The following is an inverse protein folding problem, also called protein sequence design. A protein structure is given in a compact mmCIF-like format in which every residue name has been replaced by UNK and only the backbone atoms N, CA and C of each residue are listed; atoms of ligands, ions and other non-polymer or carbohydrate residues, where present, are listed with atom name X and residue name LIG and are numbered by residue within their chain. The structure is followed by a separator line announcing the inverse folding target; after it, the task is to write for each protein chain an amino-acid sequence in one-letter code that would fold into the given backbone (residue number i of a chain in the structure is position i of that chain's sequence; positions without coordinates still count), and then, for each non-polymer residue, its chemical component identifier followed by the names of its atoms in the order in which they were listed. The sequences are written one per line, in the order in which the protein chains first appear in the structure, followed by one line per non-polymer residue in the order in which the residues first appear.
data_IF_123414051996
#
_entry.id   IF_123414051996
#
_cell.length_a   1.000
_cell.length_b   1.000
_cell.length_c   1.000
_cell.angle_alpha   90.00
_cell.angle_beta   90.00
_cell.angle_gamma   90.00
#
_symmetry.space_group_name_H-M   'P 1'
#
loop_
_entity.id
_entity.type
_entity.pdbx_description
1 polymer ?
#
# COMPACT_ATOMS: atom_id res chain seq x y z
N UNK A 1 -3.19 -19.63 -2.52
CA UNK A 1 -1.92 -20.05 -1.40
C UNK A 1 -1.81 -19.48 -0.57
N UNK A 2 -1.88 -20.61 0.61
CA UNK A 2 -1.62 -19.74 2.02
C UNK A 2 0.06 -19.72 2.44
N UNK A 3 0.52 -18.43 2.69
CA UNK A 3 1.60 -18.34 3.32
C UNK A 3 1.99 -18.40 4.51
N UNK A 4 2.34 -19.43 5.37
CA UNK A 4 2.67 -19.65 6.82
C UNK A 4 3.73 -19.01 7.12
N UNK A 5 3.60 -18.66 7.87
CA UNK A 5 4.91 -18.42 9.00
C UNK A 5 5.15 -19.05 10.66
N UNK A 6 6.42 -20.02 10.74
CA UNK A 6 6.45 -20.48 12.00
C UNK A 6 7.29 -20.06 12.50
N UNK A 7 7.71 -19.84 13.53
CA UNK A 7 8.35 -18.52 14.09
C UNK A 7 8.88 -19.80 15.57
N UNK A 8 9.62 -20.86 15.89
CA UNK A 8 10.36 -21.11 16.69
C UNK A 8 11.52 -20.77 18.10
N UNK A 9 10.69 -20.29 18.96
CA UNK A 9 11.91 -19.95 20.26
C UNK A 9 12.96 -20.73 20.15
N UNK A 10 13.92 -20.82 20.36
CA UNK A 10 15.59 -21.05 20.37
C UNK A 10 15.93 -20.51 21.65
N UNK A 11 16.97 -21.18 22.30
CA UNK A 11 17.78 -20.30 23.42
C UNK A 11 18.19 -18.78 23.62
N UNK A 12 18.74 -18.34 22.53
CA UNK A 12 19.04 -17.03 22.08
C UNK A 12 18.66 -16.29 20.93
N UNK A 13 17.71 -16.82 20.34
CA UNK A 13 17.86 -16.97 18.87
C UNK A 13 15.99 -16.84 18.40
N UNK A 14 15.57 -16.74 17.64
CA UNK A 14 14.41 -17.29 16.71
C UNK A 14 14.62 -18.11 15.57
N UNK A 15 13.65 -19.12 15.21
CA UNK A 15 14.11 -19.84 14.12
C UNK A 15 12.88 -19.83 13.37
N UNK A 16 12.65 -18.92 12.35
CA UNK A 16 11.65 -17.99 11.67
C UNK A 16 12.20 -19.02 10.03
N UNK A 17 10.33 -19.88 9.95
CA UNK A 17 10.24 -20.82 8.81
C UNK A 17 9.31 -20.12 8.02
N UNK A 18 9.42 -19.97 6.93
CA UNK A 18 8.24 -19.65 5.94
C UNK A 18 7.68 -20.28 4.95
N UNK A 19 6.47 -20.36 4.47
CA UNK A 19 6.19 -21.90 3.70
C UNK A 19 5.20 -20.66 2.75
N UNK A 20 5.70 -21.11 1.92
CA UNK A 20 4.60 -20.56 0.49
C UNK A 20 4.55 -21.67 -0.61
N UNK A 21 4.31 -20.87 -1.63
CA UNK A 21 3.92 -22.09 -2.74
C UNK A 21 5.36 -22.60 -3.55
N UNK A 22 6.37 -22.09 -2.84
CA UNK A 22 7.75 -22.78 -3.34
C UNK A 22 8.43 -23.65 -1.65
N UNK A 23 9.97 -24.18 -1.96
CA UNK A 23 10.59 -24.65 -0.70
C UNK A 23 10.61 -23.99 0.23
N UNK A 24 10.51 -24.07 1.82
CA UNK A 24 10.56 -23.86 2.80
C UNK A 24 12.09 -22.93 2.99
N UNK A 25 12.04 -21.44 3.23
CA UNK A 25 12.97 -20.68 3.97
C UNK A 25 13.44 -20.67 5.17
N UNK A 26 14.37 -21.15 5.68
CA UNK A 26 14.66 -20.88 7.10
C UNK A 26 15.51 -19.50 7.49
N UNK A 27 15.27 -19.14 8.20
CA UNK A 27 16.18 -18.13 8.95
C UNK A 27 16.46 -18.07 10.45
N UNK A 28 17.58 -17.77 10.91
CA UNK A 28 17.61 -17.34 12.41
C UNK A 28 17.96 -16.26 13.00
N UNK A 29 17.13 -15.60 13.60
CA UNK A 29 16.91 -14.19 14.42
C UNK A 29 17.55 -13.98 15.78
N UNK A 30 18.24 -13.35 15.85
CA UNK A 30 19.18 -13.35 17.22
C UNK A 30 18.46 -12.50 18.05
N UNK A 31 17.64 -13.03 19.04
CA UNK A 31 16.57 -12.65 19.61
C UNK A 31 16.54 -12.71 21.74
N UNK A 32 16.37 -11.63 22.15
CA UNK A 32 16.36 -12.07 23.39
C UNK A 32 14.84 -12.79 24.07
N UNK A 33 14.53 -13.01 25.42
CA UNK A 33 13.94 -13.92 25.77
C UNK A 33 12.57 -13.16 25.75
N UNK A 34 12.72 -11.30 25.93
CA UNK A 34 11.87 -10.34 25.46
C UNK A 34 11.18 -10.22 24.51
N UNK A 35 11.83 -10.72 23.29
CA UNK A 35 11.01 -10.65 21.79
C UNK A 35 10.03 -11.50 21.72
N UNK A 36 8.80 -10.48 21.22
CA UNK A 36 7.42 -11.01 20.74
C UNK A 36 7.14 -11.35 19.04
N UNK A 37 6.67 -11.66 18.55
CA UNK A 37 6.49 -11.88 17.32
C UNK A 37 5.67 -10.42 17.12
N UNK A 38 6.08 -9.89 15.72
CA UNK A 38 5.02 -9.13 15.27
C UNK A 38 4.28 -8.89 14.48
N UNK A 39 3.48 -9.24 13.72
CA UNK A 39 2.18 -9.68 12.74
C UNK A 39 1.58 -8.53 12.23
N UNK A 40 1.51 -7.32 11.70
CA UNK A 40 1.08 -6.52 10.81
C UNK A 40 -0.72 -7.05 11.10
N UNK A 41 -1.35 -6.12 11.53
CA UNK A 41 -2.99 -6.02 11.51
C UNK A 41 -2.79 -7.18 13.14
N UNK A 42 -2.18 -7.60 13.54
CA UNK A 42 -2.63 -8.37 14.53
C UNK A 42 -2.06 -7.62 15.89
N UNK A 43 -2.70 -7.59 17.18
CA UNK A 43 -2.71 -7.07 18.36
C UNK A 43 -2.74 -7.76 19.78
N UNK A 44 -2.31 -8.63 19.52
CA UNK A 44 -2.29 -9.58 20.67
C UNK A 44 -0.53 -9.49 21.16
N UNK A 45 0.34 -9.32 20.24
CA UNK A 45 2.01 -9.36 20.95
C UNK A 45 2.12 -7.49 21.65
N UNK A 46 0.78 -6.32 21.10
CA UNK A 46 0.58 -5.06 22.14
C UNK A 46 0.48 -5.75 23.29
N UNK A 47 -0.98 -6.32 23.52
CA UNK A 47 -1.39 -6.27 24.46
C UNK A 47 -0.59 -7.30 25.98
N UNK A 48 0.06 -7.99 25.28
CA UNK A 48 0.92 -8.45 25.80
C UNK A 48 2.20 -8.24 26.47
N UNK A 49 2.67 -6.93 25.57
CA UNK A 49 3.39 -6.13 26.21
C UNK A 49 2.98 -4.73 27.39
N UNK A 50 1.74 -4.25 26.95
CA UNK A 50 1.27 -3.57 27.72
C UNK A 50 0.73 -4.44 29.15
N UNK A 51 0.52 -5.49 28.91
CA UNK A 51 0.45 -6.15 30.47
C UNK A 51 1.71 -6.43 31.40
N UNK A 52 2.94 -6.75 30.48
CA UNK A 52 3.92 -6.64 31.27
C UNK A 52 4.05 -5.31 31.54
N UNK A 53 4.30 -4.07 30.72
CA UNK A 53 4.25 -2.95 31.44
C UNK A 53 3.55 -2.87 32.82
N UNK A 54 2.02 -2.79 32.48
CA UNK A 54 1.36 -3.09 33.62
C UNK A 54 1.59 -3.24 35.34
N UNK A 55 2.57 -4.90 35.16
CA UNK A 55 2.55 -5.87 35.70
C UNK A 55 3.97 -5.14 36.64
N UNK A 56 4.68 -4.54 35.71
CA UNK A 56 5.88 -4.20 36.45
C UNK A 56 6.38 -2.42 37.10
N UNK A 57 5.34 -2.09 37.22
CA UNK A 57 5.33 -0.73 37.44
C UNK A 57 5.98 0.43 36.50
N UNK A 58 6.72 -0.19 35.94
CA UNK A 58 7.58 0.92 35.54
C UNK A 58 6.83 1.84 34.67
N UNK A 59 6.90 3.31 34.11
CA UNK A 59 6.47 4.55 33.60
C UNK A 59 6.58 4.03 32.52
N UNK A 60 7.82 3.43 31.67
CA UNK A 60 7.97 3.61 30.60
C UNK A 60 8.71 1.92 30.26
N UNK A 61 8.89 1.69 29.42
CA UNK A 61 9.73 -0.07 28.61
C UNK A 61 9.73 0.60 27.40
N UNK A 62 11.04 -0.69 27.05
CA UNK A 62 11.08 -0.69 25.30
C UNK A 62 11.21 -2.25 25.01
N UNK A 63 10.27 -2.61 23.96
CA UNK A 63 9.92 -3.52 23.92
C UNK A 63 10.30 -4.65 22.86
N UNK A 64 10.90 -5.41 22.39
CA UNK A 64 11.29 -5.64 21.40
C UNK A 64 10.29 -6.58 20.44
N UNK A 65 10.48 -6.10 18.84
CA UNK A 65 9.22 -7.00 18.64
C UNK A 65 9.48 -7.36 17.56
N UNK A 66 9.50 -8.80 16.86
CA UNK A 66 10.34 -9.46 15.73
C UNK A 66 9.43 -8.77 14.78
N UNK A 67 9.91 -8.00 13.47
CA UNK A 67 9.60 -6.75 12.60
C UNK A 67 10.15 -7.35 11.44
N UNK A 68 10.07 -8.65 10.73
CA UNK A 68 9.99 -9.14 9.51
C UNK A 68 11.36 -9.72 9.89
N UNK A 69 12.70 -9.70 9.45
CA UNK A 69 14.19 -10.20 9.31
C UNK A 69 14.76 -9.61 11.23
N UNK A 70 14.17 -8.70 11.69
CA UNK A 70 14.96 -8.14 12.76
C UNK A 70 14.07 -8.11 13.74
N UNK A 71 14.29 -7.83 15.18
CA UNK A 71 13.68 -7.33 16.35
C UNK A 71 14.05 -5.82 16.56
N UNK A 72 12.99 -5.14 16.42
CA UNK A 72 13.25 -3.68 16.71
C UNK A 72 12.69 -3.28 17.95
N UNK A 73 13.02 -2.40 18.51
CA UNK A 73 12.17 -1.78 19.96
C UNK A 73 11.40 -0.62 19.76
N UNK A 74 9.91 -1.11 20.23
CA UNK A 74 8.68 -0.19 20.57
C UNK A 74 9.25 0.11 21.83
N UNK A 75 8.72 1.79 21.97
CA UNK A 75 8.67 2.53 23.23
C UNK A 75 6.81 2.06 23.68
N UNK A 76 6.95 1.84 25.08
CA UNK A 76 5.47 2.05 25.76
C UNK A 76 5.73 2.66 27.02
N UNK A 77 4.83 3.09 27.05
CA UNK A 77 4.84 4.46 28.12
C UNK A 77 3.27 4.49 28.99
N UNK A 78 3.10 4.11 29.97
CA UNK A 78 2.07 4.46 30.73
C UNK A 78 1.81 5.94 30.93
N UNK A 79 0.84 6.70 30.44
CA UNK A 79 0.80 8.28 30.62
C UNK A 79 -1.24 8.77 31.40
N UNK A 80 -1.74 7.26 32.30
CA UNK A 80 -2.61 7.64 33.11
C UNK A 80 -3.40 6.44 33.38
N UNK A 81 -3.87 6.20 34.60
CA UNK A 81 -4.23 4.59 35.45
C UNK A 81 -5.09 3.80 34.12
N UNK A 82 -5.65 4.48 33.13
CA UNK A 82 -6.24 3.33 32.09
C UNK A 82 -5.35 3.78 30.61
N UNK A 83 -4.10 4.50 30.84
CA UNK A 83 -4.04 5.07 29.37
C UNK A 83 -2.19 4.85 28.82
N UNK A 84 -1.95 4.68 28.12
CA UNK A 84 -1.00 3.86 27.73
C UNK A 84 -0.62 4.21 25.90
N UNK A 85 0.85 4.56 25.79
CA UNK A 85 0.89 4.63 24.40
C UNK A 85 2.02 3.58 23.94
N UNK A 86 2.13 3.42 22.59
CA UNK A 86 2.92 2.43 21.73
C UNK A 86 3.48 3.37 20.72
N UNK A 87 4.87 3.38 20.63
CA UNK A 87 5.54 4.04 19.69
C UNK A 87 6.15 3.14 18.89
N UNK A 88 5.94 3.29 17.54
CA UNK A 88 5.89 2.19 16.56
C UNK A 88 8.07 3.18 16.44
N UNK A 89 8.86 2.91 15.72
CA UNK A 89 9.99 2.85 15.30
C UNK A 89 10.23 3.59 14.12
N UNK A 90 9.33 3.97 13.28
CA UNK A 90 9.19 4.81 12.23
C UNK A 90 7.54 4.85 11.97
N UNK A 91 6.44 4.74 12.42
CA UNK A 91 5.13 4.98 11.71
C UNK A 91 4.38 5.75 13.10
N UNK A 92 5.06 6.31 14.15
CA UNK A 92 4.47 7.37 15.46
C UNK A 92 3.72 6.46 16.32
N UNK A 93 3.05 6.88 16.92
CA UNK A 93 2.34 6.80 18.53
C UNK A 93 1.34 6.50 18.07
N UNK A 94 0.68 5.42 18.97
CA UNK A 94 -0.76 4.75 18.83
C UNK A 94 -0.97 5.16 20.48
N UNK A 95 -2.09 5.83 20.63
CA UNK A 95 -2.45 5.71 21.92
C UNK A 95 -3.72 4.16 22.20
N UNK A 96 -3.02 3.86 23.64
CA UNK A 96 -4.61 3.07 24.30
C UNK A 96 -4.94 3.08 25.66
N UNK A 97 -6.52 2.55 25.26
CA UNK A 97 -6.96 2.57 26.64
C UNK A 97 -6.89 0.70 27.03
N UNK A 98 -6.07 0.81 28.49
CA UNK A 98 -6.17 -0.88 29.26
C UNK A 98 -7.20 -0.82 30.53
N UNK A 99 -6.88 -1.68 30.90
CA UNK A 99 -8.12 -2.14 31.71
C UNK A 99 -6.60 -2.10 33.30
N UNK A 100 -7.19 -2.31 33.82
CA UNK A 100 -6.43 -2.85 35.29
C UNK A 100 -5.34 -3.29 35.22
N UNK A 101 -5.34 -4.60 34.44
CA UNK A 101 -4.45 -5.78 34.26
C UNK A 101 -3.82 -5.29 33.04
N UNK A 102 -3.93 -4.61 32.23
CA UNK A 102 -3.01 -3.86 31.11
C UNK A 102 -4.03 -4.20 29.75
N UNK A 103 -5.10 -4.48 29.80
CA UNK A 103 -5.22 -5.48 28.77
C UNK A 103 -5.66 -5.16 27.53
N UNK A 104 -5.98 -4.62 26.12
CA UNK A 104 -5.89 -3.87 25.39
C UNK A 104 -7.70 -3.59 25.43
N UNK A 105 -8.32 -2.06 25.34
CA UNK A 105 -9.30 -1.97 25.32
C UNK A 105 -9.96 -1.46 24.05
N UNK A 106 -8.91 -0.11 23.77
CA UNK A 106 -8.84 0.63 22.51
C UNK A 106 -7.66 0.82 21.87
N UNK A 107 -7.51 0.76 20.78
CA UNK A 107 -6.52 0.97 20.39
C UNK A 107 -6.07 2.40 19.52
N UNK A 108 -5.93 3.76 19.04
CA UNK A 108 -6.53 4.49 18.26
C UNK A 108 -4.98 4.47 17.59
N UNK A 109 -4.58 4.52 16.32
CA UNK A 109 -3.58 4.68 15.53
C UNK A 109 -3.89 5.49 14.28
N UNK A 110 -4.90 6.17 14.65
CA UNK A 110 -4.73 7.48 13.51
C UNK A 110 -4.11 8.24 13.23
N UNK A 111 -3.25 8.87 14.16
CA UNK A 111 -2.03 9.45 14.07
C UNK A 111 -0.45 9.15 13.87
N UNK A 112 -1.03 7.77 13.01
CA UNK A 112 -0.22 6.92 12.52
C UNK A 112 0.03 6.85 10.99
N UNK A 113 0.80 6.19 10.22
CA UNK A 113 0.49 5.79 9.01
C UNK A 113 -0.46 4.44 8.76
N UNK A 114 -0.72 3.72 9.92
CA UNK A 114 -1.75 2.55 9.73
C UNK A 114 -2.97 3.48 10.14
N UNK A 115 -3.58 4.24 10.46
CA UNK A 115 -4.75 5.26 10.27
C UNK A 115 -6.13 4.11 10.56
N UNK A 116 -5.81 3.56 11.49
CA UNK A 116 -7.26 2.63 12.08
C UNK A 116 -7.13 2.47 13.40
N UNK A 117 -8.43 2.12 14.17
CA UNK A 117 -9.00 2.28 15.68
C UNK A 117 -9.13 0.47 15.79
N UNK A 118 -8.60 0.29 17.12
CA UNK A 118 -8.58 -1.09 17.62
C UNK A 118 -9.96 -1.14 18.59
N UNK A 119 -10.88 -1.99 18.68
CA UNK A 119 -11.77 -2.28 19.75
C UNK A 119 -11.92 -3.81 20.40
N UNK A 120 -11.74 -3.28 21.75
CA UNK A 120 -12.15 -5.04 22.20
C UNK A 120 -13.61 -4.88 22.20
N UNK A 121 -13.87 -6.34 21.31
CA UNK A 121 -15.41 -6.52 22.16
C UNK A 121 -15.64 -7.82 22.44
N UNK A 122 -16.70 -8.35 22.85
CA UNK A 122 -17.01 -9.46 23.73
C UNK A 122 -16.57 -10.55 22.53
N UNK A 123 -16.43 -11.88 22.79
CA UNK A 123 -16.38 -12.87 22.40
C UNK A 123 -17.60 -13.12 21.25
N UNK A 124 -17.41 -13.65 19.60
CA UNK A 124 -18.21 -13.73 18.75
C UNK A 124 -17.95 -15.29 18.42
N UNK A 125 -18.67 -16.28 17.75
CA UNK A 125 -18.29 -16.77 17.20
C UNK A 125 -17.59 -17.18 15.68
N UNK A 126 -16.70 -16.82 15.45
CA UNK A 126 -16.10 -17.02 13.89
C UNK A 126 -17.07 -17.33 13.13
N UNK A 127 -17.29 -18.57 13.10
CA UNK A 127 -18.66 -19.63 12.14
C UNK A 127 -19.48 -19.02 11.80
N UNK A 128 -19.92 -18.44 12.75
CA UNK A 128 -21.74 -17.74 12.47
C UNK A 128 -21.45 -16.58 11.82
N UNK A 129 -20.12 -15.64 12.12
CA UNK A 129 -20.07 -14.46 11.54
C UNK A 129 -19.68 -15.20 9.78
N UNK A 130 -18.46 -15.79 9.63
CA UNK A 130 -18.01 -16.47 8.30
C UNK A 130 -19.17 -16.80 7.57
N UNK A 131 -20.25 -17.58 8.48
CA UNK A 131 -21.93 -17.97 7.81
C UNK A 131 -22.87 -16.50 7.45
N UNK A 132 -22.69 -15.77 7.85
CA UNK A 132 -23.10 -14.37 7.57
C UNK A 132 -22.78 -13.47 6.56
N UNK A 133 -21.45 -13.36 6.34
CA UNK A 133 -21.05 -12.75 5.74
C UNK A 133 -21.03 -14.16 4.31
N UNK A 134 -20.77 -14.85 4.34
CA UNK A 134 -21.57 -16.09 2.86
C UNK A 134 -23.01 -15.86 2.63
N UNK A 135 -23.94 -15.86 3.32
CA UNK A 135 -25.05 -15.49 3.14
C UNK A 135 -25.18 -13.94 2.43
N UNK A 136 -24.31 -12.81 2.96
CA UNK A 136 -24.16 -11.54 2.06
C UNK A 136 -23.74 -11.66 0.42
N UNK A 137 -22.47 -12.07 0.79
CA UNK A 137 -22.14 -12.28 -0.87
C UNK A 137 -23.06 -13.73 -1.73
N UNK A 138 -23.83 -14.34 -0.88
CA UNK A 138 -24.82 -15.20 -2.16
C UNK A 138 -25.79 -14.02 -2.22
N UNK A 139 -26.36 -12.95 -1.81
CA UNK A 139 -27.47 -12.35 -1.90
C UNK A 139 -27.09 -10.99 -2.51
N UNK A 140 -25.39 -10.87 -2.66
CA UNK A 140 -25.07 -9.81 -3.46
C UNK A 140 -24.40 -8.56 -2.86
N UNK A 141 -25.14 -8.69 -1.31
CA UNK A 141 -25.12 -7.50 -0.11
C UNK A 141 -23.80 -7.41 0.10
N UNK A 142 -22.46 -8.13 -0.39
CA UNK A 142 -20.86 -7.82 -0.01
C UNK A 142 -20.53 -6.69 -0.41
N UNK A 143 -19.02 -6.79 0.48
CA UNK A 143 -18.50 -5.18 0.57
C UNK A 143 -17.47 -5.26 -1.03
N UNK A 144 -17.70 -6.37 -2.24
CA UNK A 144 -17.74 -6.69 -3.28
C UNK A 144 -16.44 -7.00 -3.47
N UNK A 145 -16.18 -7.51 -4.89
CA UNK A 145 -14.89 -8.59 -5.31
C UNK A 145 -13.57 -7.17 -4.67
N UNK A 146 -12.62 -8.04 -4.81
CA UNK A 146 -11.18 -7.14 -4.36
C UNK A 146 -10.84 -6.40 -6.04
N UNK A 147 -10.21 -5.68 -5.67
CA UNK A 147 -9.35 -4.76 -7.28
C UNK A 147 -9.04 -5.76 -8.08
N UNK A 148 -9.22 -5.78 -9.14
CA UNK A 148 -8.78 -6.34 -10.19
C UNK A 148 -7.74 -6.12 -10.89
N UNK A 149 -7.66 -6.66 -12.03
CA UNK A 149 -6.44 -6.40 -12.84
C UNK A 149 -6.95 -6.04 -14.30
N UNK A 150 -6.07 -5.47 -15.14
CA UNK A 150 -6.68 -5.31 -16.89
C UNK A 150 -5.15 -4.70 -17.17
N UNK A 151 -5.33 -5.18 -17.94
CA UNK A 151 -3.83 -5.02 -19.27
C UNK A 151 -4.31 -3.80 -20.37
N UNK A 152 -4.26 -2.60 -20.47
CA UNK A 152 -4.27 -2.03 -21.92
C UNK A 152 -3.39 -2.60 -22.81
N UNK A 153 -3.46 -2.64 -24.13
CA UNK A 153 -2.07 -2.47 -25.70
C UNK A 153 -2.97 -1.46 -26.37
N UNK A 154 -2.40 -0.53 -26.50
CA UNK A 154 -2.69 0.34 -27.83
C UNK A 154 -1.80 0.51 -28.76
N UNK A 155 -1.78 0.94 -30.11
CA UNK A 155 -1.03 1.37 -30.84
C UNK A 155 -1.28 2.58 -31.31
N UNK A 156 0.06 3.56 -31.54
CA UNK A 156 -0.31 5.02 -31.23
C UNK A 156 0.92 5.46 -32.13
N UNK A 157 0.66 6.17 -33.21
CA UNK A 157 1.68 6.53 -34.22
C UNK A 157 3.28 5.98 -34.26
N UNK A 158 3.19 4.37 -34.74
CA UNK A 158 3.19 3.16 -35.00
C UNK A 158 4.50 2.84 -33.63
N UNK A 159 3.99 3.50 -32.37
CA UNK A 159 4.49 2.62 -31.02
C UNK A 159 3.35 1.83 -30.51
N UNK A 160 4.03 0.65 -30.05
CA UNK A 160 3.52 -0.54 -29.39
C UNK A 160 3.42 -0.11 -27.75
N UNK A 161 2.34 -0.04 -27.30
CA UNK A 161 2.53 0.67 -25.68
C UNK A 161 1.11 -0.17 -25.26
N UNK A 162 1.87 -0.84 -24.03
CA UNK A 162 0.80 -2.35 -23.29
C UNK A 162 1.29 -1.47 -21.37
N UNK A 163 -0.08 -1.17 -21.00
CA UNK A 163 0.16 -0.60 -19.63
C UNK A 163 -1.37 -1.62 -18.67
N UNK A 164 -0.36 -2.72 -17.59
CA UNK A 164 -0.70 -3.53 -16.66
C UNK A 164 -1.37 -2.56 -15.59
N UNK A 165 -2.43 -2.91 -15.03
CA UNK A 165 -2.32 -2.13 -13.41
C UNK A 165 -3.80 -2.94 -12.83
N UNK A 166 -3.69 -2.47 -11.71
CA UNK A 166 -4.91 -2.81 -10.59
C UNK A 166 -5.88 -1.73 -10.78
N UNK A 167 -7.12 -2.39 -10.62
CA UNK A 167 -8.50 -1.82 -10.88
C UNK A 167 -9.28 -1.73 -10.08
N UNK A 168 -8.92 -0.58 -9.16
CA UNK A 168 -9.76 -0.37 -7.34
C UNK A 168 -11.31 0.59 -7.89
N UNK A 169 -12.47 -0.09 -7.46
CA UNK A 169 -13.66 0.70 -7.63
C UNK A 169 -13.64 1.69 -6.25
N UNK A 170 -14.46 2.39 -6.80
CA UNK A 170 -14.89 4.09 -6.26
C UNK A 170 -15.36 3.35 -4.55
N UNK A 171 -16.29 2.81 -4.70
CA UNK A 171 -17.51 1.85 -3.79
C UNK A 171 -18.01 3.23 -2.85
N UNK A 172 -18.38 4.48 -3.30
CA UNK A 172 -19.03 5.39 -2.56
C UNK A 172 -18.11 6.10 -2.05
N UNK A 173 -16.96 6.09 -2.09
CA UNK A 173 -15.73 6.90 -1.16
C UNK A 173 -15.49 7.57 -1.85
N UNK A 174 -14.92 8.88 -1.08
CA UNK A 174 -14.40 10.37 -1.67
C UNK A 174 -12.79 9.58 -1.68
N UNK A 175 -12.51 9.91 -3.68
CA UNK A 175 -11.32 9.45 -3.90
C UNK A 175 -9.96 10.52 -3.76
N UNK A 176 -10.58 11.50 -4.16
CA UNK A 176 -9.04 12.57 -4.31
C UNK A 176 -9.12 13.19 -3.25
N UNK A 177 -7.89 13.23 -2.71
CA UNK A 177 -7.85 14.16 -1.38
C UNK A 177 -8.09 13.30 0.03
N UNK A 178 -8.83 12.44 -0.18
CA UNK A 178 -9.39 10.87 0.69
C UNK A 178 -8.55 9.60 0.69
N UNK A 179 -8.96 9.17 0.12
CA UNK A 179 -8.20 7.59 -0.37
C UNK A 179 -7.07 7.75 -1.24
N UNK A 180 -6.79 8.77 -2.33
CA UNK A 180 -5.46 9.16 -2.59
C UNK A 180 -5.34 10.55 -2.19
N UNK A 181 -4.30 10.54 -1.29
CA UNK A 181 -3.98 12.11 -0.39
C UNK A 181 -3.57 12.70 -1.83
N UNK A 182 -3.45 13.89 -1.97
CA UNK A 182 -2.53 14.85 -2.72
C UNK A 182 -1.45 15.33 -2.48
N UNK A 183 -0.36 15.24 -3.29
CA UNK A 183 0.86 15.78 -2.85
C UNK A 183 1.46 14.72 -2.34
N UNK A 184 1.57 13.26 -2.66
CA UNK A 184 1.61 11.95 -2.42
C UNK A 184 1.52 11.20 -3.22
N UNK A 185 2.66 10.01 -3.24
CA UNK A 185 3.33 9.18 -3.97
C UNK A 185 1.81 8.43 -4.49
N UNK A 186 1.42 7.92 -5.21
CA UNK A 186 0.65 7.00 -5.50
C UNK A 186 0.55 6.10 -6.28
N UNK A 187 0.85 4.91 -6.16
CA UNK A 187 0.89 4.02 -7.67
C UNK A 187 -0.25 3.34 -8.79
N UNK A 188 -0.75 4.58 -8.95
CA UNK A 188 -1.76 4.50 -9.91
C UNK A 188 -2.74 3.42 -10.42
N UNK A 189 -3.11 3.10 -9.35
CA UNK A 189 -4.07 1.62 -9.06
C UNK A 189 -4.10 0.80 -8.00
N UNK A 190 -3.71 -0.51 -7.78
CA UNK A 190 -4.12 -1.04 -6.63
C UNK A 190 -3.26 -2.08 -6.85
N UNK A 191 -3.13 -2.55 -5.35
CA UNK A 191 -1.83 -4.02 -5.35
C UNK A 191 -0.39 -3.74 -5.51
N UNK A 192 -0.24 -4.63 -7.16
CA UNK A 192 0.98 -3.89 -7.75
C UNK A 192 1.03 -2.71 -8.14
N UNK A 193 2.45 -2.24 -8.53
CA UNK A 193 2.63 -1.18 -8.98
C UNK A 193 2.07 -1.21 -10.59
N UNK A 194 1.73 -0.27 -11.27
CA UNK A 194 0.89 -0.07 -12.68
C UNK A 194 2.08 -0.49 -13.35
N UNK A 195 2.88 -0.96 -14.45
CA UNK A 195 3.61 -1.79 -15.18
C UNK A 195 3.03 -1.14 -16.85
N UNK A 196 3.77 -0.44 -17.65
CA UNK A 196 4.61 -0.13 -18.72
C UNK A 196 5.19 -0.31 -19.36
N UNK A 197 5.02 -0.35 -20.70
CA UNK A 197 6.23 -0.73 -21.73
C UNK A 197 5.61 -0.11 -23.13
N UNK A 198 6.88 0.06 -23.32
CA UNK A 198 6.79 0.87 -24.95
C UNK A 198 7.93 0.16 -26.03
N UNK A 199 7.63 -0.31 -26.85
CA UNK A 199 8.34 -0.62 -28.15
C UNK A 199 9.40 0.63 -28.87
N UNK A 200 8.89 1.50 -28.66
CA UNK A 200 9.65 2.71 -28.85
C UNK A 200 9.94 3.96 -28.23
N UNK A 201 10.98 4.74 -28.70
CA UNK A 201 10.92 5.81 -28.18
C UNK A 201 9.83 7.00 -27.74
N UNK A 202 9.75 7.50 -26.60
CA UNK A 202 8.52 8.51 -26.27
C UNK A 202 9.46 9.77 -25.76
N UNK A 203 8.55 10.72 -25.73
CA UNK A 203 8.40 12.40 -25.17
C UNK A 203 7.33 12.54 -24.88
N UNK A 204 7.69 12.67 -23.28
CA UNK A 204 6.19 12.94 -22.62
C UNK A 204 6.91 14.25 -22.09
N UNK A 205 5.42 15.09 -22.22
CA UNK A 205 5.81 16.81 -21.99
C UNK A 205 6.17 17.51 -23.45
N UNK A 206 6.60 18.60 -23.26
CA UNK A 206 6.96 19.59 -24.07
C UNK A 206 7.82 20.13 -23.67
N UNK A 207 8.80 21.21 -24.41
CA UNK A 207 9.88 22.67 -23.88
C UNK A 207 10.48 21.78 -22.42
N UNK A 208 10.42 22.61 -21.65
CA UNK A 208 11.58 22.70 -20.50
C UNK A 208 11.15 20.98 -19.62
N UNK A 209 9.57 20.67 -19.77
CA UNK A 209 9.00 19.44 -19.02
C UNK A 209 9.42 18.29 -19.90
N UNK A 210 10.04 18.23 -20.95
CA UNK A 210 9.95 16.97 -21.84
C UNK A 210 11.17 16.25 -21.06
N UNK A 211 10.56 14.80 -21.17
CA UNK A 211 11.15 13.91 -20.90
C UNK A 211 11.46 12.44 -21.78
N UNK A 212 12.07 12.36 -22.10
CA UNK A 212 12.65 10.88 -23.25
C UNK A 212 12.88 9.87 -22.41
N UNK A 213 11.61 9.00 -22.54
CA UNK A 213 11.51 7.37 -22.30
C UNK A 213 11.92 6.95 -23.20
N UNK A 214 12.91 5.86 -23.18
CA UNK A 214 13.22 5.12 -24.38
C UNK A 214 12.92 3.88 -24.19
N UNK A 215 12.80 2.95 -25.78
CA UNK A 215 12.20 1.99 -25.35
C UNK A 215 12.37 0.80 -24.26
N UNK A 216 11.39 0.09 -24.24
CA UNK A 216 11.67 -1.00 -22.54
C UNK A 216 10.52 -1.05 -21.51
N UNK A 217 10.60 -1.61 -20.72
CA UNK A 217 9.79 -1.67 -19.80
C UNK A 217 10.01 -0.82 -17.82
N UNK A 218 8.75 -0.48 -17.74
CA UNK A 218 9.04 0.95 -16.72
C UNK A 218 7.55 0.56 -15.37
N UNK A 219 7.58 1.14 -14.46
CA UNK A 219 6.54 1.32 -13.39
C UNK A 219 6.05 2.56 -13.61
N UNK A 220 4.51 2.86 -13.22
CA UNK A 220 4.10 4.10 -13.25
C UNK A 220 3.74 4.61 -12.07
N UNK A 221 4.12 5.84 -11.64
CA UNK A 221 3.16 6.15 -10.14
C UNK A 221 2.91 7.87 -10.38
N UNK A 222 2.06 8.41 -9.81
CA UNK A 222 1.79 9.71 -9.55
C UNK A 222 1.25 10.10 -8.56
N UNK A 223 1.73 11.56 -8.43
CA UNK A 223 1.31 12.71 -7.35
C UNK A 223 0.69 13.48 -7.98
N UNK A 224 -0.83 13.11 -7.93
CA UNK A 224 -2.07 13.98 -7.73
C UNK A 224 -2.07 14.87 -6.66
N UNK A 225 -2.72 15.97 -7.83
CA UNK A 225 -2.53 17.27 -6.65
C UNK A 225 -4.40 17.92 -7.40
N UNK A 226 -4.75 18.99 -6.81
CA UNK A 226 -6.30 19.34 -6.70
C UNK A 226 -6.47 20.27 -8.10
N UNK A 227 -5.25 20.35 -8.71
CA UNK A 227 -5.22 21.06 -10.32
C UNK A 227 -4.89 20.43 -11.50
N UNK A 228 -4.19 19.04 -11.08
CA UNK A 228 -3.20 17.99 -11.80
C UNK A 228 -2.46 17.36 -10.98
N UNK A 229 -1.38 17.61 -11.54
CA UNK A 229 -0.14 16.49 -10.59
C UNK A 229 1.23 16.05 -11.46
N UNK A 230 1.67 15.33 -10.64
CA UNK A 230 2.95 14.26 -11.78
C UNK A 230 2.56 13.33 -12.16
N UNK A 231 3.17 12.55 -13.39
CA UNK A 231 3.27 11.43 -13.52
C UNK A 231 4.93 10.45 -13.22
N UNK A 232 4.99 10.24 -12.51
CA UNK A 232 6.59 9.17 -12.39
C UNK A 232 6.53 8.19 -13.64
N UNK A 233 7.70 8.39 -13.86
CA UNK A 233 8.06 6.96 -14.57
C UNK A 233 9.47 6.59 -14.21
N UNK A 234 9.34 5.21 -13.34
CA UNK A 234 10.57 4.57 -12.31
C UNK A 234 10.81 3.46 -13.30
N UNK A 235 12.16 2.76 -13.36
CA UNK A 235 12.69 2.21 -13.54
C UNK A 235 12.81 0.48 -13.22
N UNK A 236 12.45 0.80 -12.10
CA UNK A 236 11.76 -0.75 -11.47
C UNK A 236 10.93 -1.01 -12.05
N UNK A 237 10.62 -2.42 -12.35
CA UNK A 237 9.50 -3.32 -12.74
C UNK A 237 8.93 -4.37 -11.60
N UNK A 238 8.01 -5.15 -12.04
CA UNK A 238 7.26 -5.94 -10.89
C UNK A 238 7.81 -6.05 -9.28
N UNK A 239 7.51 -4.27 -8.87
CA UNK A 239 7.42 -4.38 -7.39
C UNK A 239 6.15 -4.49 -7.01
N UNK A 240 5.74 -4.49 -5.80
CA UNK A 240 4.01 -4.30 -5.10
C UNK A 240 4.11 -2.83 -5.19
N UNK A 241 2.97 -2.08 -5.13
CA UNK A 241 2.56 -0.43 -5.52
C UNK A 241 2.90 0.36 -4.38
N UNK A 242 3.15 -0.33 -3.31
CA UNK A 242 3.90 0.47 -2.13
C UNK A 242 5.36 0.12 -1.93
N UNK A 243 5.84 0.01 -3.24
CA UNK A 243 7.71 -0.96 -2.76
C UNK A 243 8.13 0.90 -4.12
N UNK A 244 7.85 1.86 -3.69
CA UNK A 244 8.43 3.25 -4.22
C UNK A 244 9.60 3.26 -4.14
N UNK A 245 10.55 3.26 -4.87
CA UNK A 245 12.33 3.75 -4.34
C UNK A 245 12.51 5.08 -5.89
N UNK A 246 12.64 6.09 -5.22
CA UNK A 246 12.64 7.85 -6.31
C UNK A 246 13.86 7.69 -6.44
N UNK A 247 14.79 6.65 -6.17
CA UNK A 247 16.34 6.97 -6.93
C UNK A 247 15.74 6.24 -7.81
N UNK A 248 15.13 5.21 -8.68
CA UNK A 248 14.69 4.45 -9.93
C UNK A 248 13.96 5.66 -10.31
N UNK A 249 13.68 6.65 -10.04
CA UNK A 249 13.14 7.75 -11.24
C UNK A 249 13.86 7.46 -12.70
N UNK A 250 13.31 7.92 -13.86
CA UNK A 250 13.34 8.19 -15.05
C UNK A 250 13.53 9.78 -15.11
N UNK A 251 11.98 9.84 -14.32
CA UNK A 251 11.89 11.36 -14.57
C UNK A 251 10.10 11.24 -14.15
N UNK A 252 9.68 12.68 -14.43
CA UNK A 252 8.50 13.44 -13.83
C UNK A 252 7.90 14.44 -14.85
N UNK A 253 6.78 14.27 -15.43
CA UNK A 253 6.00 15.04 -16.31
C UNK A 253 4.65 15.40 -15.52
N UNK A 254 4.45 16.74 -15.89
CA UNK A 254 3.56 17.37 -15.54
C UNK A 254 2.06 16.19 -15.66
N UNK A 255 1.38 16.16 -15.40
CA UNK A 255 -0.33 15.65 -15.30
C UNK A 255 -1.53 17.05 -15.17
N UNK A 256 -2.04 17.09 -16.65
CA UNK A 256 -3.49 17.77 -16.23
C UNK A 256 -4.41 17.29 -15.79
N UNK A 257 -5.22 17.36 -14.60
CA UNK A 257 -6.41 16.85 -14.21
C UNK A 257 -7.60 17.76 -15.44
N UNK A 258 -8.47 16.91 -15.52
CA UNK A 258 -10.06 17.30 -16.53
C UNK A 258 -11.26 16.69 -15.54
N UNK A 259 -12.03 17.35 -15.54
CA UNK A 259 -13.56 16.34 -14.92
C UNK A 259 -14.38 15.89 -16.02
N UNK A 260 -14.19 14.72 -15.51
CA UNK A 260 -15.12 13.80 -16.57
C UNK A 260 -16.78 13.95 -16.19
N UNK A 261 -17.94 13.77 -17.44
CA UNK A 261 -18.76 14.05 -17.46
C UNK A 261 -19.72 13.29 -16.42
N UNK A 262 -19.19 12.01 -16.16
CA UNK A 262 -19.74 10.75 -15.41
C UNK A 262 -18.76 10.24 -14.51
N UNK A 263 -19.29 9.28 -13.00
CA UNK A 263 -18.29 9.20 -12.31
C UNK A 263 -18.29 7.72 -13.07
N UNK A 264 -16.88 7.80 -13.12
CA UNK A 264 -16.10 6.13 -13.21
C UNK A 264 -15.91 5.33 -12.13
N UNK A 265 -16.67 4.25 -11.71
CA UNK A 265 -16.36 3.65 -11.01
C UNK A 265 -15.16 2.57 -10.42
N UNK A 266 -14.65 2.04 -11.48
CA UNK A 266 -13.64 1.04 -11.47
C UNK A 266 -12.45 2.11 -12.61
N UNK A 267 -11.69 2.51 -11.60
CA UNK A 267 -10.44 2.83 -11.93
C UNK A 267 -9.78 2.50 -13.35
N UNK A 268 -9.55 2.65 -14.24
CA UNK A 268 -8.67 2.96 -15.95
C UNK A 268 -7.94 3.75 -16.44
N UNK A 269 -7.24 2.79 -16.84
CA UNK A 269 -5.89 3.19 -17.58
C UNK A 269 -6.38 3.27 -19.30
N UNK A 270 -5.97 4.71 -19.77
CA UNK A 270 -5.73 4.39 -21.56
C UNK A 270 -5.19 5.06 -22.10
N UNK A 271 -4.76 4.35 -23.53
CA UNK A 271 -3.77 5.13 -24.35
C UNK A 271 -4.59 5.42 -25.79
N UNK A 272 -4.52 6.76 -25.99
CA UNK A 272 -4.88 7.64 -26.67
C UNK A 272 -4.48 8.05 -27.81
N UNK A 273 -4.71 7.97 -29.57
CA UNK A 273 -3.79 9.01 -30.33
C UNK A 273 -4.29 10.36 -30.10
N UNK A 274 -2.92 11.42 -30.20
CA UNK A 274 -3.13 12.93 -30.00
C UNK A 274 -2.44 13.59 -30.59
N UNK A 275 -2.62 14.43 -32.37
CA UNK A 275 -1.56 14.25 -32.84
C UNK A 275 -0.46 13.94 -33.49
N UNK A 276 0.13 13.88 -33.15
CA UNK A 276 1.45 13.15 -33.91
C UNK A 276 2.10 12.19 -32.80
N UNK A 277 0.78 12.13 -31.68
CA UNK A 277 1.87 11.12 -30.64
C UNK A 277 0.44 10.48 -30.04
N UNK A 278 0.52 10.42 -28.50
CA UNK A 278 -0.68 10.07 -27.74
C UNK A 278 -1.01 10.98 -26.55
N UNK A 279 -2.00 10.45 -25.90
CA UNK A 279 -2.18 10.76 -24.51
C UNK A 279 -2.46 9.65 -23.81
N UNK A 280 -1.48 9.71 -22.60
CA UNK A 280 -1.93 8.26 -21.12
C UNK A 280 -3.07 9.43 -20.28
N UNK A 281 -4.11 8.20 -20.31
CA UNK A 281 -4.81 8.93 -19.21
C UNK A 281 -5.46 7.93 -17.92
N UNK A 282 -5.32 8.74 -17.14
CA UNK A 282 -5.65 7.88 -15.45
C UNK A 282 -7.20 8.55 -15.28
N UNK A 283 -8.35 7.76 -15.02
CA UNK A 283 -9.77 7.96 -15.25
C UNK A 283 -10.37 7.19 -13.66
N UNK A 284 -10.56 7.78 -13.13
CA UNK A 284 -11.18 7.64 -11.59
C UNK A 284 -12.33 8.65 -11.02
N UNK A 285 -13.10 7.87 -10.76
CA UNK A 285 -14.35 9.08 -9.87
C UNK A 285 -14.77 10.50 -11.16
N UNK A 286 -14.75 11.43 -10.88
CA UNK A 286 -15.00 12.18 -11.84
C UNK A 286 -14.16 13.29 -12.66
N UNK A 287 -12.98 12.54 -12.49
CA UNK A 287 -11.72 13.17 -12.52
C UNK A 287 -10.37 12.51 -13.56
N UNK A 288 -10.37 12.73 -14.80
CA UNK A 288 -8.91 12.35 -15.75
C UNK A 288 -8.20 13.03 -15.27
N UNK A 289 -6.63 12.22 -15.28
CA UNK A 289 -5.25 13.05 -15.57
C UNK A 289 -4.66 12.51 -16.65
N UNK A 290 -4.02 13.02 -17.35
CA UNK A 290 -3.71 13.35 -18.70
C UNK A 290 -2.25 13.58 -18.39
N UNK A 291 -1.21 12.55 -19.43
CA UNK A 291 0.12 13.25 -19.69
C UNK A 291 0.11 12.83 -21.15
N UNK A 292 0.51 14.15 -21.58
CA UNK A 292 0.56 13.80 -23.60
C UNK A 292 2.29 13.45 -24.07
N UNK A 293 2.38 12.45 -24.76
CA UNK A 293 3.26 12.08 -25.39
C UNK A 293 3.26 12.19 -27.08
N UNK A 294 5.06 11.99 -27.47
CA UNK A 294 5.31 12.31 -29.10
C UNK A 294 5.60 10.73 -29.24
N UNK A 295 5.49 10.12 -30.29
CA UNK A 295 6.63 9.16 -30.56
C UNK A 295 8.02 9.50 -30.85
N UNK A 296 9.10 9.29 -30.77
CA UNK A 296 10.52 10.04 -31.48
C UNK A 296 10.55 9.02 -32.83
N UNK A 297 11.01 10.42 -33.77
CA UNK A 297 11.11 9.80 -34.59
C UNK A 297 12.11 8.59 -34.73
N UNK A 298 12.52 7.36 -35.74
CA UNK A 298 13.80 6.44 -36.19
C UNK A 298 14.35 7.23 -36.71
N UNK A 299 15.35 7.38 -36.02
CA UNK A 299 16.71 8.03 -36.80
C UNK A 299 17.01 6.43 -37.97
N UNK A 300 17.06 7.17 -39.36
CA UNK A 300 17.40 6.43 -40.27
C UNK A 300 18.93 5.98 -40.56
#
# INVERSE_FOLDING_TARGET
PVRRELVTRMADSLRVEVVDTGPSRVRMVAADRRVLPFIDMVHWPFELALMRLRASGAPRTLQPLLTGSRAADFELAAIGPDSMTITHPTRGTMRVRVDAAGRLGVLDAGATTRKLVVERRPWMSLDALAARWAAADAAGASVGALSGRAAVTSSVAGATITIDHGTPSRRGREIWGVLVPFGQVWRSGANQATQFTTDRDLVFGNGADALAVPAGAYTLFSIPERTGGLLIINRQTGQTGTAYDAARDLGRVPLAARPLPDVVEVFSVAVTPDGDGGALRLQWDRTELVARFTVAAQGE
#
